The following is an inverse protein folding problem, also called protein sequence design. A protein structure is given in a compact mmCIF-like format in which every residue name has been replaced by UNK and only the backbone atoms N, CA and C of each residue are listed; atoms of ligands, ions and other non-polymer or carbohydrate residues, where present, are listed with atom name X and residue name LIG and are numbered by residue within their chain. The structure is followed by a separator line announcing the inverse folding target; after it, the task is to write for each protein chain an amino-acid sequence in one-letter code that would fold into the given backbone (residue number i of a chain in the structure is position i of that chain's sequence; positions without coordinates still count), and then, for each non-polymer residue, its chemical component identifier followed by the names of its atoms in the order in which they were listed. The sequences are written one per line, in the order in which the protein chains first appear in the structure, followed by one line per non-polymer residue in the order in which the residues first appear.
data_IF_141263972990
#
_entry.id   IF_141263972990
#
_cell.length_a   1.000
_cell.length_b   1.000
_cell.length_c   1.000
_cell.angle_alpha   90.00
_cell.angle_beta   90.00
_cell.angle_gamma   90.00
#
_symmetry.space_group_name_H-M   'P 1'
#
loop_
_entity.id
_entity.type
_entity.pdbx_description
1 polymer ?
#
# COMPACT_ATOMS: atom_id res chain seq x y z
N UNK A 1 -37.84 9.58 16.52
CA UNK A 1 -36.59 9.02 16.59
C UNK A 1 -36.19 10.93 16.33
N UNK A 2 -36.21 11.32 16.99
CA UNK A 2 -34.49 11.90 17.21
C UNK A 2 -33.54 12.55 16.45
N UNK A 3 -33.49 13.67 16.40
CA UNK A 3 -32.22 14.41 15.36
C UNK A 3 -31.32 13.65 14.96
N UNK A 4 -31.07 13.72 13.74
CA UNK A 4 -29.65 13.04 12.81
C UNK A 4 -28.45 14.33 13.29
N UNK A 5 -27.85 13.99 14.51
CA UNK A 5 -26.64 14.86 15.04
C UNK A 5 -25.87 14.80 14.01
N UNK A 6 -25.78 15.62 12.88
CA UNK A 6 -25.05 15.88 11.73
C UNK A 6 -23.42 16.46 12.67
N UNK A 7 -22.86 14.65 12.83
CA UNK A 7 -21.65 14.84 13.21
C UNK A 7 -20.81 15.82 12.02
N UNK A 8 -19.95 16.52 12.44
CA UNK A 8 -18.96 17.45 11.44
C UNK A 8 -17.81 16.59 11.43
N UNK A 9 -17.42 15.86 10.48
CA UNK A 9 -16.29 14.85 10.30
C UNK A 9 -15.57 15.46 9.64
N UNK A 10 -14.10 16.07 10.89
CA UNK A 10 -13.53 17.12 10.22
C UNK A 10 -12.67 16.64 8.87
N UNK A 11 -12.08 17.89 8.65
CA UNK A 11 -11.53 17.32 6.89
C UNK A 11 -10.32 16.84 6.71
N UNK A 12 -9.51 16.68 8.05
CA UNK A 12 -8.37 15.57 8.62
C UNK A 12 -8.83 14.41 8.57
N UNK A 13 -9.71 14.04 9.36
CA UNK A 13 -10.40 12.50 9.57
C UNK A 13 -11.07 12.12 8.30
N UNK A 14 -10.81 13.00 6.90
CA UNK A 14 -11.55 11.88 5.55
C UNK A 14 -10.29 11.35 5.42
N UNK A 15 -10.28 10.30 5.27
CA UNK A 15 -9.90 9.45 4.07
C UNK A 15 -9.56 9.91 2.97
N UNK A 16 -8.72 9.17 1.90
CA UNK A 16 -8.60 9.64 0.58
C UNK A 16 -10.05 9.27 -0.47
N UNK A 17 -10.58 9.55 -0.88
CA UNK A 17 -11.54 8.94 -2.45
C UNK A 17 -11.44 7.58 -2.55
N UNK A 18 -10.35 6.73 -2.17
CA UNK A 18 -9.96 5.32 -2.55
C UNK A 18 -10.29 5.36 -4.63
N UNK A 19 -10.04 6.23 -5.13
CA UNK A 19 -10.36 6.38 -6.69
C UNK A 19 -8.64 5.68 -7.06
N UNK A 20 -8.54 5.15 -7.85
CA UNK A 20 -7.14 4.59 -8.51
C UNK A 20 -6.16 5.53 -8.67
N UNK A 21 -6.70 6.53 -9.28
CA UNK A 21 -6.45 7.94 -9.11
C UNK A 21 -5.54 8.63 -8.43
N UNK A 22 -6.30 8.12 -6.54
CA UNK A 22 -5.68 8.85 -5.77
C UNK A 22 -4.83 7.43 -4.85
N UNK A 23 -5.31 6.45 -5.06
CA UNK A 23 -4.89 5.36 -4.30
C UNK A 23 -2.80 4.99 -4.74
N UNK A 24 -2.34 5.53 -5.52
CA UNK A 24 -1.31 5.68 -6.10
C UNK A 24 -0.55 4.66 -6.70
N UNK A 25 -1.77 3.47 -6.73
CA UNK A 25 -1.92 2.04 -7.51
C UNK A 25 -1.01 1.97 -8.70
N UNK A 26 0.12 1.79 -9.40
CA UNK A 26 0.63 1.23 -10.71
C UNK A 26 -0.02 0.75 -11.03
N UNK A 27 -1.22 0.69 -12.41
CA UNK A 27 -1.70 -0.56 -13.15
C UNK A 27 -1.04 -0.72 -14.20
N UNK A 28 -0.08 0.05 -14.99
CA UNK A 28 0.41 -0.30 -16.00
C UNK A 28 1.87 -0.43 -15.98
N UNK A 29 2.51 -1.05 -13.97
CA UNK A 29 3.42 -1.39 -14.31
C UNK A 29 4.05 -2.60 -15.39
N UNK A 30 5.21 -2.70 -15.56
CA UNK A 30 5.41 -3.64 -16.33
C UNK A 30 6.06 -4.76 -15.53
N UNK A 31 6.44 -5.26 -14.17
CA UNK A 31 7.04 -5.83 -13.27
C UNK A 31 5.84 -5.99 -11.87
N UNK A 32 5.21 -6.98 -12.01
CA UNK A 32 4.56 -7.79 -11.03
C UNK A 32 5.11 -8.33 -9.67
N UNK A 33 4.70 -7.47 -8.92
CA UNK A 33 5.40 -8.50 -7.27
C UNK A 33 4.56 -9.40 -7.57
N UNK A 34 5.51 -10.77 -6.61
CA UNK A 34 5.00 -11.94 -6.68
C UNK A 34 4.31 -12.76 -5.70
N UNK A 35 4.65 -11.47 -4.58
CA UNK A 35 4.04 -11.01 -3.18
C UNK A 35 2.97 -10.65 -2.69
N UNK A 36 2.40 -9.75 -4.19
CA UNK A 36 1.57 -8.79 -3.86
C UNK A 36 1.14 -8.48 -5.13
N UNK A 37 -0.72 -7.26 -5.22
CA UNK A 37 -0.44 -6.80 -6.44
C UNK A 37 0.02 -5.58 -6.55
N UNK A 38 0.82 -5.31 -6.37
CA UNK A 38 1.58 -3.95 -6.87
C UNK A 38 2.71 -3.87 -7.71
N UNK A 39 2.21 -3.29 -9.17
CA UNK A 39 3.25 -3.66 -10.61
C UNK A 39 4.11 -2.64 -10.65
N UNK A 40 5.17 -2.38 -11.08
CA UNK A 40 6.03 -1.76 -10.82
C UNK A 40 7.18 -1.33 -12.59
N UNK A 41 7.42 -0.29 -12.58
CA UNK A 41 7.80 0.24 -13.94
C UNK A 41 9.19 -0.35 -14.33
N UNK A 42 9.84 -0.80 -13.06
CA UNK A 42 11.50 -1.01 -13.49
C UNK A 42 11.91 -2.59 -12.54
N UNK A 43 12.40 -3.24 -12.96
CA UNK A 43 12.66 -4.53 -12.36
C UNK A 43 13.42 -3.59 -10.66
N UNK A 44 14.38 -3.09 -10.84
CA UNK A 44 15.08 -2.42 -9.63
C UNK A 44 14.12 -1.73 -8.41
N UNK A 45 12.91 -1.44 -8.86
CA UNK A 45 12.05 -1.03 -8.11
C UNK A 45 11.42 -2.04 -7.88
N UNK A 46 11.09 -3.07 -8.36
CA UNK A 46 10.84 -4.64 -7.86
C UNK A 46 11.43 -5.26 -7.07
N UNK A 47 13.19 -5.20 -7.12
CA UNK A 47 14.04 -5.60 -6.35
C UNK A 47 14.01 -4.77 -5.12
N UNK A 48 14.00 -3.39 -4.99
CA UNK A 48 14.14 -2.96 -3.47
C UNK A 48 12.58 -3.33 -3.04
N UNK A 49 11.35 -2.94 -3.87
CA UNK A 49 10.24 -3.69 -2.73
C UNK A 49 10.20 -5.02 -1.97
N UNK A 50 10.79 -5.38 -3.02
CA UNK A 50 11.22 -7.32 -2.13
C UNK A 50 12.20 -6.92 -0.96
N UNK A 51 13.19 -6.41 -1.61
CA UNK A 51 14.54 -6.54 -0.28
C UNK A 51 14.12 -5.50 0.64
N UNK A 52 13.70 -4.39 0.53
CA UNK A 52 12.86 -3.72 1.71
C UNK A 52 11.81 -4.20 2.85
N UNK A 53 10.50 -4.54 1.99
CA UNK A 53 8.78 -4.78 2.56
C UNK A 53 9.04 -6.81 2.84
N UNK A 54 9.55 -7.12 2.18
CA UNK A 54 9.59 -8.85 2.02
C UNK A 54 10.93 -9.44 2.09
N UNK A 55 11.32 -8.73 2.78
CA UNK A 55 12.75 -9.22 3.17
C UNK A 55 12.90 -10.71 4.07
N UNK A 56 13.21 -11.86 3.12
CA UNK A 56 12.28 -13.32 4.17
C UNK A 56 13.47 -13.16 5.41
N UNK A 57 14.33 -12.68 5.31
CA UNK A 57 15.19 -12.68 6.53
C UNK A 57 15.37 -11.32 7.59
N UNK A 58 14.07 -10.50 7.33
CA UNK A 58 13.62 -9.46 7.76
C UNK A 58 12.03 -9.68 8.45
N UNK A 59 11.39 -10.40 7.45
CA UNK A 59 9.95 -10.64 8.02
C UNK A 59 10.39 -12.04 9.13
N UNK A 60 11.08 -12.96 9.19
CA UNK A 60 11.60 -14.08 10.27
C UNK A 60 12.73 -13.46 11.56
N UNK A 61 11.50 -13.33 12.59
CA UNK A 61 12.65 -12.98 14.07
C UNK A 61 13.48 -14.11 14.41
N UNK A 62 13.55 -15.13 13.67
CA UNK A 62 13.79 -16.28 14.61
C UNK A 62 15.26 -16.77 13.46
N UNK A 63 15.61 -16.29 12.50
CA UNK A 63 16.63 -16.85 11.80
C UNK A 63 18.04 -16.06 12.48
N UNK A 64 18.41 -16.83 13.52
CA UNK A 64 19.94 -16.39 14.24
C UNK A 64 20.97 -15.91 12.99
N UNK A 65 21.61 -15.00 13.05
CA UNK A 65 23.04 -14.48 12.59
C UNK A 65 23.65 -15.62 12.42
#
# INVERSE_FOLDING_TARGET
MSSDAKMEISEAAKSGDGTLANVGIKVNGKFKSPVNNQLFDTKEALDLHLKYLHDPKKVNPNVEE
#
